data_IF_433329588450
#
_entry.id   IF_433329588450
#
_cell.length_a   1.000
_cell.length_b   1.000
_cell.length_c   1.000
_cell.angle_alpha   90.00
_cell.angle_beta   90.00
_cell.angle_gamma   90.00
#
_symmetry.space_group_name_H-M   'P 1'
#
loop_
_entity.id
_entity.type
_entity.pdbx_description
1 polymer ?
#
# COMPACT_ATOMS: atom_id res chain seq x y z
N UNK A 1 21.35 -11.67 11.33
CA UNK A 1 22.26 -10.39 10.42
C UNK A 1 22.06 -10.07 8.75
N UNK A 2 22.24 -10.87 7.88
CA UNK A 2 21.71 -11.08 6.55
C UNK A 2 20.88 -10.27 6.24
N UNK A 3 19.43 -10.28 7.11
CA UNK A 3 18.29 -9.86 6.69
C UNK A 3 17.73 -8.85 7.01
N UNK A 4 18.79 -8.49 8.19
CA UNK A 4 18.51 -6.94 8.91
C UNK A 4 19.28 -5.67 7.97
N UNK A 5 20.66 -6.19 7.10
CA UNK A 5 21.31 -5.47 6.51
C UNK A 5 20.92 -5.65 4.74
N UNK A 6 20.12 -6.48 4.03
CA UNK A 6 19.04 -5.94 3.07
C UNK A 6 18.03 -5.49 3.65
N UNK A 7 17.55 -5.31 4.50
CA UNK A 7 16.18 -4.30 4.44
C UNK A 7 17.10 -3.13 5.18
N UNK A 8 18.19 -2.66 5.59
CA UNK A 8 18.58 -1.27 5.77
C UNK A 8 19.17 -0.93 4.32
N UNK A 9 19.83 -1.60 3.45
CA UNK A 9 19.98 -1.21 2.18
C UNK A 9 19.12 -1.02 1.11
N UNK A 10 17.34 -1.88 0.98
CA UNK A 10 16.70 -1.60 -0.02
C UNK A 10 16.81 -2.46 -1.13
N UNK A 11 18.24 -3.82 -0.94
CA UNK A 11 18.51 -4.52 -1.93
C UNK A 11 17.34 -5.74 -2.18
N UNK A 12 16.23 -5.81 -1.26
CA UNK A 12 14.82 -6.51 -1.37
C UNK A 12 13.81 -5.72 -1.93
N UNK A 13 14.09 -4.65 -2.74
CA UNK A 13 13.37 -4.00 -3.80
C UNK A 13 13.74 -4.06 -5.18
N UNK A 14 15.07 -4.52 -5.60
CA UNK A 14 15.85 -4.82 -7.15
C UNK A 14 14.95 -5.89 -7.86
N UNK A 15 14.18 -7.02 -7.52
CA UNK A 15 13.39 -7.67 -7.92
C UNK A 15 11.99 -7.05 -8.53
N UNK A 16 11.44 -6.52 -7.62
CA UNK A 16 10.24 -5.67 -7.94
C UNK A 16 10.25 -4.62 -9.23
N UNK A 17 12.01 -3.53 -9.01
CA UNK A 17 12.00 -3.39 -10.34
C UNK A 17 12.22 -4.09 -11.16
N UNK A 18 12.70 -5.15 -11.54
CA UNK A 18 12.54 -6.02 -12.90
C UNK A 18 11.01 -6.11 -13.38
N UNK A 19 10.05 -6.37 -12.12
CA UNK A 19 8.74 -6.21 -12.70
C UNK A 19 8.20 -4.89 -13.36
N UNK A 20 8.60 -3.75 -13.06
CA UNK A 20 8.29 -2.60 -13.26
C UNK A 20 8.76 -2.43 -14.64
N UNK A 21 9.65 -3.10 -14.93
CA UNK A 21 10.67 -3.32 -16.46
C UNK A 21 9.66 -4.48 -17.22
N UNK A 22 9.38 -5.08 -17.05
CA UNK A 22 8.19 -6.10 -17.25
C UNK A 22 7.00 -6.02 -17.70
N UNK A 23 6.65 -4.67 -16.65
CA UNK A 23 5.34 -3.48 -17.37
C UNK A 23 3.94 -4.55 -16.25
N UNK A 24 4.40 -5.78 -15.10
CA UNK A 24 3.69 -5.95 -14.32
C UNK A 24 3.43 -5.38 -13.06
N UNK A 25 4.16 -4.31 -12.77
CA UNK A 25 4.29 -2.96 -12.20
C UNK A 25 4.70 -2.00 -12.60
N UNK A 26 4.39 -0.60 -11.43
CA UNK A 26 4.23 0.62 -11.80
C UNK A 26 5.52 0.96 -10.55
N UNK A 27 6.29 2.55 -11.10
CA UNK A 27 6.52 2.63 -9.81
C UNK A 27 6.00 3.47 -8.70
N UNK A 28 5.37 3.81 -9.45
CA UNK A 28 3.98 4.54 -8.43
C UNK A 28 2.46 4.16 -8.74
N UNK A 29 2.26 3.51 -7.62
CA UNK A 29 0.72 2.89 -7.54
C UNK A 29 0.19 2.37 -5.74
N UNK A 30 -1.04 2.03 -5.93
CA UNK A 30 -1.51 1.01 -4.77
C UNK A 30 -0.25 -0.05 -4.23
N UNK A 31 0.15 -0.05 -3.11
CA UNK A 31 1.31 -1.24 -2.87
C UNK A 31 0.38 -2.65 -2.96
N UNK A 32 1.13 -3.76 -3.37
CA UNK A 32 0.40 -4.83 -3.87
C UNK A 32 0.10 -5.77 -1.94
N UNK A 33 -1.01 -6.19 -1.99
CA UNK A 33 -1.53 -6.54 -0.46
C UNK A 33 -1.87 -8.02 -0.91
N UNK A 34 -2.07 -9.25 0.00
CA UNK A 34 -2.51 -10.30 0.47
C UNK A 34 -3.49 -10.23 -0.44
N UNK A 35 -3.70 -11.39 -1.28
CA UNK A 35 -4.74 -11.66 -2.11
C UNK A 35 -6.21 -12.21 -1.23
N UNK A 36 -5.72 -13.41 -0.01
CA UNK A 36 -6.77 -12.95 1.22
C UNK A 36 -7.31 -11.93 1.29
N UNK A 37 -6.98 -10.16 1.22
CA UNK A 37 -7.80 -9.48 1.45
C UNK A 37 -8.71 -9.41 0.17
N UNK A 38 -8.93 -9.91 -1.40
CA UNK A 38 -10.13 -9.53 -1.92
C UNK A 38 -11.40 -9.56 -1.64
N UNK A 39 -11.76 -11.10 -1.03
CA UNK A 39 -12.86 -11.29 -0.84
C UNK A 39 -13.45 -9.72 0.22
N UNK A 40 -12.33 -9.20 0.87
CA UNK A 40 -12.87 -8.34 2.09
C UNK A 40 -13.30 -7.25 1.93
N UNK A 41 -12.50 -6.63 0.68
CA UNK A 41 -12.99 -5.04 -0.06
C UNK A 41 -14.21 -4.67 -0.69
N UNK A 42 -14.44 -3.54 0.07
CA UNK A 42 -15.96 -2.73 -0.64
C UNK A 42 -15.79 -2.68 -2.35
N UNK A 43 -16.26 -2.75 -3.04
CA UNK A 43 -16.80 -1.89 -4.62
C UNK A 43 -15.70 -0.87 -4.77
N UNK A 44 -15.92 0.27 -3.61
CA UNK A 44 -14.59 1.15 -3.85
C UNK A 44 -13.32 1.06 -3.52
N UNK A 45 -13.07 0.19 -2.38
CA UNK A 45 -11.90 -0.33 -2.35
C UNK A 45 -11.15 -1.10 -3.57
N UNK A 46 -12.06 -2.25 -3.83
CA UNK A 46 -11.38 -2.69 -4.99
C UNK A 46 -10.48 -2.06 -6.04
N UNK A 47 -11.16 -0.89 -6.56
CA UNK A 47 -10.80 0.24 -7.60
C UNK A 47 -9.87 0.12 -7.69
N UNK A 48 -8.55 0.32 -6.21
CA UNK A 48 -7.18 0.11 -6.27
C UNK A 48 -6.03 -0.95 -7.25
N UNK A 49 -6.89 -1.45 -7.71
CA UNK A 49 -6.98 -2.83 -8.89
C UNK A 49 -6.55 -2.36 -10.33
N UNK A 50 -7.53 -0.54 -10.44
CA UNK A 50 -7.47 -0.31 -11.84
C UNK A 50 -6.42 0.08 -12.44
N UNK A 51 -5.21 0.87 -11.74
CA UNK A 51 -4.04 0.31 -11.68
C UNK A 51 -2.73 -0.39 -11.59
N UNK A 52 -1.90 -0.26 -12.06
CA UNK A 52 -1.05 -1.32 -11.64
C UNK A 52 0.02 -1.01 -10.32
N UNK A 53 0.32 -2.24 -9.78
CA UNK A 53 0.88 -1.95 -8.39
C UNK A 53 1.83 -1.24 -8.21
N UNK A 54 1.92 -0.23 -7.28
CA UNK A 54 3.64 0.26 -7.47
C UNK A 54 4.68 0.03 -6.28
N UNK A 55 5.74 0.05 -6.57
CA UNK A 55 6.47 0.35 -5.51
C UNK A 55 6.42 1.00 -4.27
N UNK A 56 6.52 2.48 -4.67
CA UNK A 56 5.74 3.58 -4.00
C UNK A 56 4.14 3.88 -4.63
N UNK A 57 3.87 4.81 -3.48
CA UNK A 57 2.70 5.27 -3.38
C UNK A 57 2.23 6.60 -2.65
N UNK A 58 0.51 6.83 -2.56
CA UNK A 58 -0.32 7.78 -2.26
C UNK A 58 0.13 7.67 -0.75
N UNK A 59 -0.29 6.29 -0.21
CA UNK A 59 -0.60 5.94 0.73
C UNK A 59 0.76 5.26 1.64
N UNK A 60 1.71 5.14 0.87
CA UNK A 60 3.33 4.63 1.23
C UNK A 60 3.76 6.08 1.96
N UNK A 61 3.42 7.30 1.09
CA UNK A 61 3.93 8.75 1.75
C UNK A 61 3.40 9.35 2.61
N UNK A 62 2.03 8.84 2.81
CA UNK A 62 1.29 9.99 3.93
C UNK A 62 0.94 9.00 5.19
N UNK A 63 1.91 7.58 5.69
CA UNK A 63 2.27 6.93 7.21
C UNK A 63 2.25 5.79 6.53
N UNK A 64 2.71 4.91 5.16
CA UNK A 64 3.40 3.36 5.73
C UNK A 64 2.42 2.96 6.63
N UNK A 65 3.10 2.39 7.95
CA UNK A 65 2.82 1.44 8.63
C UNK A 65 2.43 2.24 9.58
N UNK A 66 2.14 3.89 10.30
CA UNK A 66 1.32 3.99 10.97
C UNK A 66 -0.02 4.63 10.32
N UNK A 67 -0.70 4.32 9.10
CA UNK A 67 -1.89 4.75 8.92
C UNK A 67 -2.67 3.59 9.07
N UNK A 68 -4.32 3.70 9.24
CA UNK A 68 -5.07 2.64 10.00
C UNK A 68 -5.64 2.57 8.31
N UNK A 69 -6.33 1.10 7.92
CA UNK A 69 -6.62 0.33 7.16
C UNK A 69 -7.34 1.27 5.92
N UNK A 70 -8.38 2.00 6.66
CA UNK A 70 -9.30 2.83 5.84
C UNK A 70 -8.77 4.14 5.59
N UNK A 71 -7.82 4.41 6.15
CA UNK A 71 -7.00 5.82 5.43
C UNK A 71 -6.18 5.02 3.85
N UNK A 72 -5.38 3.89 4.49
CA UNK A 72 -4.84 3.71 3.00
C UNK A 72 -5.47 3.28 1.77
N UNK A 73 -6.70 3.06 2.27
CA UNK A 73 -7.05 2.33 1.11
C UNK A 73 -8.31 3.57 0.36
N UNK A 74 -8.63 4.69 1.10
CA UNK A 74 -8.60 6.37 0.87
C UNK A 74 -7.97 6.64 -0.21
N UNK A 75 -6.72 6.47 0.32
CA UNK A 75 -5.62 7.31 -0.13
C UNK A 75 -5.37 6.54 -1.77
N UNK A 76 -5.10 5.14 -1.88
CA UNK A 76 -4.88 4.50 -3.10
C UNK A 76 -5.61 4.80 -4.07
N UNK A 77 -7.34 4.86 -3.76
CA UNK A 77 -8.34 4.96 -4.31
C UNK A 77 -8.44 6.28 -5.13
N UNK A 78 -8.24 7.20 -4.22
CA UNK A 78 -7.98 8.52 -4.30
C UNK A 78 -6.78 8.68 -5.58
N UNK A 79 -5.97 7.93 -5.42
CA UNK A 79 -4.49 8.28 -6.39
C UNK A 79 -4.85 7.31 -7.89
N UNK A 80 -5.90 6.55 -7.80
CA UNK A 80 -6.47 6.06 -8.94
C UNK A 80 -7.05 7.31 -9.65
N UNK A 81 -8.19 7.98 -9.07
CA UNK A 81 -8.68 9.30 -9.37
C UNK A 81 -8.09 10.18 -9.96
N UNK A 82 -7.16 10.62 -9.40
CA UNK A 82 -6.24 11.91 -9.83
C UNK A 82 -4.74 11.72 -10.21
N UNK A 83 -4.41 10.25 -10.44
CA UNK A 83 -3.16 9.99 -10.86
C UNK A 83 -3.26 10.91 -12.15
N UNK A 84 -1.45 11.41 -12.39
CA UNK A 84 -1.22 12.65 -13.14
C UNK A 84 0.66 12.19 -12.91
N UNK A 85 1.42 12.80 -14.38
CA UNK A 85 3.05 12.45 -13.91
C UNK A 85 3.86 13.87 -12.68
N UNK A 86 2.58 14.47 -12.96
CA UNK A 86 3.23 15.68 -11.61
C UNK A 86 2.79 14.95 -10.56
N UNK A 87 1.89 14.29 -9.95
CA UNK A 87 1.71 13.65 -8.63
C UNK A 87 2.49 12.64 -8.22
N UNK A 88 2.61 11.96 -9.47
CA UNK A 88 3.99 10.60 -9.80
C UNK A 88 4.89 11.24 -9.08
N UNK A 89 5.69 12.38 -9.76
CA UNK A 89 7.11 13.04 -9.46
C UNK A 89 7.32 13.32 -8.08
N UNK A 90 6.02 14.10 -7.54
CA UNK A 90 5.73 14.54 -6.31
C UNK A 90 6.19 13.47 -4.98
N UNK A 91 5.19 12.07 -5.59
CA UNK A 91 5.47 11.06 -4.74
C UNK A 91 6.42 10.30 -4.75
N UNK A 92 7.22 10.07 -6.01
CA UNK A 92 8.73 9.80 -6.10
C UNK A 92 9.60 10.64 -4.95
N UNK A 93 9.72 11.73 -5.19
CA UNK A 93 10.52 12.65 -4.76
C UNK A 93 10.27 12.60 -2.57
N UNK A 94 9.29 12.63 -3.06
CA UNK A 94 8.80 12.15 -1.51
C UNK A 94 9.65 11.28 -0.56
N UNK A 95 9.14 9.83 -1.24
CA UNK A 95 9.60 8.52 -1.15
C UNK A 95 11.08 8.69 -0.98
N UNK A 96 12.03 9.29 -1.95
CA UNK A 96 13.15 9.13 -1.35
C UNK A 96 13.99 10.06 -0.75
N UNK A 97 13.00 11.65 -0.13
CA UNK A 97 13.22 12.13 0.62
C UNK A 97 13.12 11.37 2.28
N UNK A 98 12.06 10.86 2.18
CA UNK A 98 12.37 9.75 3.14
C UNK A 98 13.04 8.86 3.92
N UNK A 99 13.57 7.99 2.47
CA UNK A 99 14.37 7.06 2.64
C UNK A 99 16.03 7.43 3.22
N UNK A 100 16.08 8.89 2.51
CA UNK A 100 17.36 9.57 2.93
C UNK A 100 17.56 9.95 4.05
N UNK A 101 16.19 10.54 4.40
CA UNK A 101 15.87 10.55 6.05
C UNK A 101 15.67 9.83 7.35
N UNK A 102 15.84 8.08 6.61
CA UNK A 102 15.55 6.94 7.32
C UNK A 102 14.27 7.04 8.24
N UNK A 103 13.45 7.94 7.94
CA UNK A 103 11.70 7.78 8.73
C UNK A 103 10.89 7.01 8.61
N UNK A 104 10.98 6.28 9.49
CA UNK A 104 10.23 5.25 9.44
C UNK A 104 10.73 3.38 9.38
N UNK A 105 11.63 3.79 9.57
CA UNK A 105 13.07 2.49 9.16
C UNK A 105 12.96 1.88 10.41
N UNK A 106 12.78 2.46 11.77
CA UNK A 106 12.47 2.26 13.29
C UNK A 106 11.19 2.28 13.69
N UNK A 107 10.24 2.34 13.03
CA UNK A 107 9.10 1.88 13.76
C UNK A 107 8.77 0.43 13.03
N UNK A 108 9.41 -0.17 12.80
CA UNK A 108 8.54 -1.74 11.99
C UNK A 108 8.43 -2.45 13.59
N UNK A 109 8.11 -2.19 14.52
CA UNK A 109 8.35 -3.50 15.92
C UNK A 109 7.02 -3.17 16.70
N UNK A 110 5.70 -2.70 16.22
CA UNK A 110 4.89 -2.10 17.34
C UNK A 110 3.42 -2.14 16.33
N UNK A 111 3.27 -1.28 14.95
CA UNK A 111 2.21 -1.02 14.75
C UNK A 111 1.71 -1.79 13.06
N UNK A 112 2.84 -2.58 12.76
CA UNK A 112 2.78 -3.36 11.48
C UNK A 112 2.24 -4.33 11.47
N UNK A 113 1.20 -5.00 12.43
CA UNK A 113 0.95 -6.25 12.38
C UNK A 113 -0.44 -7.05 12.45
N UNK A 114 -1.40 -5.65 11.98
CA UNK A 114 -3.08 -5.57 11.84
C UNK A 114 -3.56 -6.49 10.96
N UNK A 115 -3.62 -7.78 10.33
CA UNK A 115 -4.41 -8.12 9.46
C UNK A 115 -5.77 -7.36 8.73
N UNK A 116 -6.02 -6.92 7.72
CA UNK A 116 -7.14 -5.89 7.26
C UNK A 116 -8.17 -6.85 7.20
N UNK A 117 -9.07 -6.86 8.17
CA UNK A 117 -10.35 -8.12 8.97
C UNK A 117 -11.64 -7.89 7.82
N UNK A 118 -11.62 -6.19 7.03
CA UNK A 118 -12.76 -6.34 6.28
C UNK A 118 -13.40 -4.84 6.45
N UNK A 119 -14.15 -4.59 6.34
CA UNK A 119 -14.93 -3.57 6.73
C UNK A 119 -15.90 -3.68 8.04
N UNK A 120 -15.90 -3.10 9.03
CA UNK A 120 -17.03 -3.90 10.22
C UNK A 120 -18.04 -3.95 9.98
N UNK A 121 -19.05 -3.39 8.59
CA UNK A 121 -20.14 -3.59 8.55
C UNK A 121 -20.52 -4.70 7.64
N UNK A 122 -19.90 -5.35 7.79
CA UNK A 122 -20.06 -6.26 6.94
C UNK A 122 -20.60 -7.60 7.71
N UNK A 123 -19.99 -7.22 8.43
CA UNK A 123 -20.71 -8.60 9.55
C UNK A 123 -21.76 -8.13 10.83
N UNK A 124 -22.45 -7.15 10.30
CA UNK A 124 -23.94 -6.99 10.44
C UNK A 124 -25.02 -7.34 9.57
N UNK A 125 -24.86 -7.61 8.23
CA UNK A 125 -26.39 -7.86 7.76
C UNK A 125 -26.54 -9.41 7.81
N UNK A 126 -26.03 -10.30 8.46
CA UNK A 126 -26.07 -11.49 7.99
C UNK A 126 -26.56 -12.42 9.58
N UNK A 127 -26.98 -11.35 10.77
CA UNK A 127 -28.20 -11.81 11.67
C UNK A 127 -29.52 -11.25 11.66
N UNK A 128 -30.22 -11.12 10.76
CA UNK A 128 -31.10 -10.47 10.41
C UNK A 128 -32.29 -11.63 9.64
N UNK A 129 -32.49 -12.75 9.56
CA UNK A 129 -33.66 -13.85 9.01
C UNK A 129 -34.21 -14.43 10.35
N UNK A 130 -35.18 -13.73 10.82
CA UNK A 130 -35.93 -14.34 11.68
C UNK A 130 -37.07 -15.35 10.38
N UNK A 131 -37.14 -16.12 10.56
CA UNK A 131 -38.41 -17.32 10.46
C UNK A 131 -37.72 -18.40 10.70
#
# INVERSE_FOLDING_TARGET
QFGRFLRSTSLDELPELINVLRGEMSIVGPRPLLMEYLPRYSAEQMRRHDVLPGITGLAQINGRNAASWPRKFELDVWYVDHRSMWLDLKIIATTVRKVLKREGINQSDRIGSERFMGNADAAQTRNGVHV
#
